data_IF_983621032965
#
_entry.id   IF_983621032965
#
_cell.length_a   1.000
_cell.length_b   1.000
_cell.length_c   1.000
_cell.angle_alpha   90.00
_cell.angle_beta   90.00
_cell.angle_gamma   90.00
#
_symmetry.space_group_name_H-M   'P 1'
#
loop_
_entity.id
_entity.type
_entity.pdbx_description
1 polymer ?
#
# COMPACT_ATOMS: atom_id res chain seq x y z
N UNK A 1 17.44 -10.98 -0.13
CA UNK A 1 16.57 -10.45 -1.57
C UNK A 1 17.46 -10.41 -2.70
N UNK A 2 18.49 -8.68 -2.90
CA UNK A 2 18.99 -8.42 -3.81
C UNK A 2 20.50 -9.53 -4.51
N UNK A 3 21.07 -10.01 -3.15
CA UNK A 3 21.78 -10.68 -3.77
C UNK A 3 21.35 -12.24 -4.06
N UNK A 4 20.09 -12.88 -3.86
CA UNK A 4 19.26 -13.72 -4.07
C UNK A 4 18.89 -13.80 -5.66
N UNK A 5 18.18 -12.43 -5.93
CA UNK A 5 18.05 -12.10 -7.47
C UNK A 5 19.24 -12.12 -8.18
N UNK A 6 20.51 -11.69 -7.68
CA UNK A 6 21.94 -12.17 -8.62
C UNK A 6 22.16 -13.06 -8.88
N UNK A 7 22.50 -14.12 -7.98
CA UNK A 7 22.53 -15.43 -7.97
C UNK A 7 21.88 -16.17 -9.14
N UNK A 8 20.41 -15.54 -9.72
CA UNK A 8 19.77 -15.76 -10.18
C UNK A 8 19.57 -14.96 -12.03
N UNK A 9 20.46 -14.12 -12.29
CA UNK A 9 21.11 -13.60 -12.98
C UNK A 9 20.50 -12.12 -13.37
N UNK A 10 19.48 -11.90 -12.74
CA UNK A 10 18.66 -10.86 -12.71
C UNK A 10 18.63 -9.67 -12.13
N UNK A 11 18.99 -8.47 -13.22
CA UNK A 11 19.50 -7.69 -13.10
C UNK A 11 18.34 -6.73 -12.54
N UNK A 12 18.88 -5.71 -11.07
CA UNK A 12 17.42 -4.91 -10.66
C UNK A 12 18.00 -3.30 -10.85
N UNK A 13 17.54 -2.96 -11.64
CA UNK A 13 17.52 -1.39 -12.17
C UNK A 13 17.03 -0.67 -11.45
N UNK A 14 16.00 -0.78 -11.04
CA UNK A 14 15.29 0.18 -10.20
C UNK A 14 14.49 -0.77 -8.84
N UNK A 15 14.14 0.46 -7.98
CA UNK A 15 13.07 -0.36 -6.46
C UNK A 15 11.65 0.79 -6.21
N UNK A 16 11.14 0.44 -6.51
CA UNK A 16 10.06 1.52 -5.94
C UNK A 16 9.54 1.16 -4.67
N UNK A 17 9.40 1.65 -3.68
CA UNK A 17 8.88 1.84 -2.57
C UNK A 17 7.95 2.96 -1.94
N UNK A 18 7.09 2.99 -1.19
CA UNK A 18 6.18 3.98 -0.29
C UNK A 18 7.10 4.60 0.50
N UNK A 19 6.99 5.95 0.39
CA UNK A 19 7.44 6.79 1.87
C UNK A 19 7.44 6.86 3.31
N UNK A 20 7.49 5.77 3.70
CA UNK A 20 7.29 5.20 4.76
C UNK A 20 8.88 6.03 5.58
N UNK A 21 8.91 5.74 6.75
CA UNK A 21 10.02 5.96 7.69
C UNK A 21 10.96 4.70 7.40
N UNK A 22 10.64 3.80 7.67
CA UNK A 22 11.78 2.63 7.64
C UNK A 22 11.97 2.34 5.96
N UNK A 23 11.56 2.56 4.91
CA UNK A 23 11.90 2.42 3.91
C UNK A 23 12.75 3.53 3.58
N UNK A 24 12.54 4.85 4.08
CA UNK A 24 13.42 6.35 3.28
C UNK A 24 14.34 5.83 4.44
N UNK A 25 14.41 5.26 5.50
CA UNK A 25 15.92 4.98 6.27
C UNK A 25 16.84 3.83 5.43
N UNK A 26 15.83 3.12 4.68
CA UNK A 26 16.50 1.99 3.98
C UNK A 26 17.16 2.16 3.00
N UNK A 27 16.78 3.26 2.28
CA UNK A 27 16.78 3.85 0.91
C UNK A 27 18.40 3.91 1.40
N UNK A 28 18.33 5.40 2.21
CA UNK A 28 19.56 5.97 2.42
C UNK A 28 20.69 5.30 2.60
N UNK A 29 20.64 4.11 3.23
CA UNK A 29 22.03 3.20 3.42
C UNK A 29 22.19 2.20 2.49
N UNK A 30 20.91 2.06 1.90
CA UNK A 30 21.30 0.97 0.09
C UNK A 30 22.02 2.17 -1.03
N UNK A 31 21.62 3.01 -0.92
CA UNK A 31 21.77 4.16 -1.88
C UNK A 31 23.33 4.30 -1.76
N UNK A 32 24.03 4.41 -0.56
CA UNK A 32 25.46 4.32 -0.88
C UNK A 32 26.08 3.12 -1.19
N UNK A 33 25.73 1.98 -0.98
CA UNK A 33 26.35 0.58 -1.57
C UNK A 33 25.93 0.33 -2.59
N UNK A 34 25.06 0.46 -2.95
CA UNK A 34 24.22 0.53 -4.43
C UNK A 34 23.83 1.68 -5.96
N UNK A 35 24.62 2.24 -6.04
CA UNK A 35 24.75 3.64 -6.53
C UNK A 35 24.22 2.84 -8.42
N UNK A 36 24.14 1.50 -8.65
CA UNK A 36 23.31 1.26 -10.00
C UNK A 36 22.18 0.96 -9.91
N UNK A 37 21.35 1.06 -8.63
CA UNK A 37 19.65 1.38 -8.86
C UNK A 37 19.47 2.25 -8.38
N UNK A 38 17.98 2.91 -9.22
CA UNK A 38 17.60 3.91 -9.48
C UNK A 38 16.30 3.66 -7.81
N UNK A 39 16.33 4.57 -6.99
CA UNK A 39 15.19 4.24 -6.20
C UNK A 39 14.41 5.46 -6.75
N UNK A 40 12.66 5.00 -6.40
CA UNK A 40 11.76 5.64 -6.61
C UNK A 40 10.64 5.75 -5.84
N UNK A 41 10.02 6.76 -5.71
CA UNK A 41 8.63 7.02 -4.50
C UNK A 41 7.62 6.19 -5.63
N UNK A 42 6.61 5.39 -5.12
CA UNK A 42 5.52 5.08 -4.97
C UNK A 42 4.41 5.77 -5.37
N UNK A 43 4.33 5.94 -6.67
CA UNK A 43 3.70 7.24 -7.30
C UNK A 43 2.57 7.34 -7.01
N UNK A 44 1.38 6.02 -6.73
CA UNK A 44 -0.17 6.03 -6.22
C UNK A 44 0.15 6.57 -4.30
N UNK A 45 0.83 5.98 -3.70
CA UNK A 45 1.55 6.89 -2.62
C UNK A 45 1.46 7.83 -2.14
N UNK A 46 2.24 8.88 -3.26
CA UNK A 46 2.46 10.07 -2.99
C UNK A 46 1.03 11.06 -3.47
N UNK A 47 0.71 10.25 -4.56
CA UNK A 47 -0.90 10.91 -5.12
C UNK A 47 -1.78 10.69 -3.75
N UNK A 48 -2.15 10.00 -3.28
CA UNK A 48 -3.03 9.58 -2.25
C UNK A 48 -2.12 10.66 -0.60
N UNK A 49 -0.79 10.76 -0.33
CA UNK A 49 -0.56 11.67 0.40
C UNK A 49 -0.80 13.37 0.14
N UNK A 50 -0.43 13.29 -0.90
CA UNK A 50 -1.05 15.06 -1.52
C UNK A 50 -2.25 15.30 -1.15
N UNK A 51 -3.19 14.29 -2.01
CA UNK A 51 -4.79 13.99 -1.72
C UNK A 51 -5.19 14.71 0.26
N UNK A 52 -4.14 13.68 0.47
CA UNK A 52 -4.67 13.50 2.40
C UNK A 52 -3.80 15.44 3.01
N UNK A 53 -2.87 15.76 2.40
CA UNK A 53 -2.78 17.07 2.85
C UNK A 53 -3.78 18.50 2.37
N UNK A 54 -3.97 17.97 1.12
CA UNK A 54 -4.69 18.98 0.47
C UNK A 54 -6.47 19.17 0.51
N UNK A 55 -7.17 17.83 1.47
CA UNK A 55 -8.15 17.80 2.25
C UNK A 55 -7.91 18.29 3.91
N UNK A 56 -6.97 18.46 4.49
CA UNK A 56 -6.38 19.08 5.77
C UNK A 56 -5.91 20.61 5.56
N UNK A 57 -5.58 21.31 4.28
CA UNK A 57 -5.37 22.47 3.90
C UNK A 57 -6.90 23.11 4.36
N UNK A 58 -8.10 22.38 3.52
CA UNK A 58 -9.59 23.02 3.86
C UNK A 58 -10.00 22.89 4.50
N UNK A 59 -10.28 24.17 5.58
CA UNK A 59 -11.45 23.55 6.77
C UNK A 59 -12.52 23.27 6.65
N UNK A 60 -13.30 23.91 5.08
CA UNK A 60 -14.74 23.35 5.15
C UNK A 60 -14.74 21.72 4.43
N UNK A 61 -13.62 21.37 3.49
CA UNK A 61 -13.55 19.48 3.63
C UNK A 61 -13.59 18.67 5.09
N UNK A 62 -13.04 19.47 5.99
CA UNK A 62 -12.89 18.92 7.27
C UNK A 62 -13.79 18.52 7.85
N UNK A 63 -15.20 19.33 8.29
CA UNK A 63 -16.54 19.33 8.50
C UNK A 63 -16.86 18.65 7.73
N UNK A 64 -16.85 18.41 6.34
CA UNK A 64 -17.59 17.67 5.22
C UNK A 64 -17.25 16.30 6.24
N UNK A 65 -15.93 16.12 5.82
CA UNK A 65 -15.54 14.61 6.11
C UNK A 65 -15.64 14.16 7.59
N UNK A 66 -15.94 15.01 8.70
CA UNK A 66 -16.27 14.68 9.86
C UNK A 66 -17.71 13.97 9.87
N UNK A 67 -18.38 14.96 8.79
CA UNK A 67 -19.92 14.69 9.35
C UNK A 67 -19.85 13.01 8.23
N UNK A 68 -19.55 12.71 7.58
CA UNK A 68 -19.46 12.04 6.26
C UNK A 68 -18.75 10.94 7.35
N UNK A 69 -17.70 10.74 7.80
CA UNK A 69 -17.52 9.80 9.32
C UNK A 69 -18.28 9.21 9.82
N UNK A 70 -18.48 10.10 10.68
CA UNK A 70 -20.43 10.32 11.62
C UNK A 70 -21.42 9.50 11.01
N UNK A 71 -21.60 10.23 9.95
CA UNK A 71 -23.20 9.35 8.96
C UNK A 71 -22.61 7.53 8.49
N UNK A 72 -21.29 7.50 8.33
CA UNK A 72 -20.13 6.17 7.59
C UNK A 72 -20.48 5.40 9.22
N UNK A 73 -20.07 5.95 10.45
CA UNK A 73 -20.37 5.30 11.86
C UNK A 73 -21.26 4.89 12.00
N UNK A 74 -22.26 5.83 12.24
CA UNK A 74 -23.77 5.98 12.76
C UNK A 74 -24.37 4.62 11.66
N UNK A 75 -24.09 4.18 10.41
CA UNK A 75 -24.61 3.29 9.67
C UNK A 75 -24.10 2.37 9.87
N UNK A 76 -22.87 2.33 9.99
CA UNK A 76 -22.24 0.64 10.59
C UNK A 76 -22.65 0.61 11.67
N UNK A 77 -23.22 0.99 12.94
CA UNK A 77 -23.37 0.54 14.13
C UNK A 77 -24.90 0.06 13.70
N UNK A 78 -25.75 0.68 13.13
CA UNK A 78 -27.16 0.29 12.94
C UNK A 78 -27.20 -0.90 12.25
N UNK A 79 -26.55 -1.24 11.23
CA UNK A 79 -26.21 -2.37 10.48
C UNK A 79 -25.44 -3.93 11.39
N UNK A 80 -24.92 -3.20 11.82
CA UNK A 80 -24.09 -4.25 12.81
C UNK A 80 -25.19 -4.56 14.10
N UNK A 81 -25.86 -3.49 14.81
CA UNK A 81 -27.07 -3.62 15.62
C UNK A 81 -28.15 -4.69 14.46
N UNK A 82 -28.50 -3.96 13.54
CA UNK A 82 -29.77 -5.05 12.77
C UNK A 82 -29.24 -6.62 12.84
N UNK A 83 -28.03 -6.63 12.13
CA UNK A 83 -27.42 -7.80 12.31
C UNK A 83 -27.05 -8.90 13.56
N UNK A 84 -26.62 -8.06 14.11
CA UNK A 84 -26.78 -8.73 15.77
C UNK A 84 -28.24 -8.97 16.17
N UNK A 85 -29.31 -8.13 15.96
CA UNK A 85 -30.33 -8.27 16.83
C UNK A 85 -31.16 -9.81 15.31
N UNK A 86 -30.91 -10.01 13.95
CA UNK A 86 -31.53 -10.41 13.47
C UNK A 86 -30.34 -11.83 13.06
N UNK A 87 -29.62 -11.89 13.31
CA UNK A 87 -28.58 -12.95 12.66
C UNK A 87 -27.89 -13.82 13.62
N UNK A 88 -28.25 -13.37 14.92
CA UNK A 88 -26.72 -14.32 16.26
C UNK A 88 -25.41 -14.51 16.01
N UNK A 89 -24.98 -14.01 17.24
CA UNK A 89 -23.89 -14.10 17.41
C UNK A 89 -22.36 -14.99 16.87
N UNK A 90 -22.94 -15.89 16.27
CA UNK A 90 -21.97 -17.07 15.29
C UNK A 90 -21.68 -16.71 14.05
N UNK A 91 -22.67 -15.58 13.35
CA UNK A 91 -22.50 -15.78 12.21
C UNK A 91 -21.39 -13.81 12.03
N UNK A 92 -21.65 -13.28 12.53
CA UNK A 92 -21.03 -11.72 12.78
C UNK A 92 -19.31 -12.36 13.23
N UNK A 93 -18.82 -12.70 14.06
CA UNK A 93 -17.40 -13.38 13.97
C UNK A 93 -17.05 -13.83 12.86
N UNK A 94 -17.71 -14.62 11.89
CA UNK A 94 -17.06 -15.27 10.45
C UNK A 94 -16.87 -13.84 9.88
N UNK A 95 -17.89 -12.71 9.95
CA UNK A 95 -17.99 -11.89 8.67
C UNK A 95 -16.66 -10.53 8.90
N UNK A 96 -16.46 -10.58 10.35
CA UNK A 96 -15.33 -9.46 11.19
C UNK A 96 -13.67 -10.06 10.43
N UNK A 97 -13.70 -11.47 10.32
CA UNK A 97 -12.40 -12.30 9.89
C UNK A 97 -11.84 -12.01 8.78
N UNK A 98 -13.09 -11.85 7.93
CA UNK A 98 -13.00 -11.48 6.56
C UNK A 98 -12.21 -10.19 5.70
N UNK A 99 -13.39 -9.31 6.24
CA UNK A 99 -12.61 -7.99 6.64
C UNK A 99 -11.24 -7.30 7.07
N UNK A 100 -10.55 -8.34 7.82
CA UNK A 100 -9.34 -7.87 8.39
C UNK A 100 -8.31 -8.61 7.54
N UNK A 101 -8.31 -9.06 6.09
CA UNK A 101 -7.17 -9.73 5.01
C UNK A 101 -6.94 -8.59 4.23
N UNK A 102 -7.70 -7.55 4.19
CA UNK A 102 -6.98 -6.49 2.86
C UNK A 102 -5.70 -6.36 2.64
N UNK A 103 -4.94 -6.11 3.68
CA UNK A 103 -3.31 -5.59 3.31
C UNK A 103 -2.62 -6.20 2.70
N UNK A 104 -2.32 -6.94 2.08
CA UNK A 104 -1.17 -8.00 1.98
C UNK A 104 -1.37 -8.45 -0.12
N UNK A 105 -1.21 -7.14 -0.78
CA UNK A 105 -1.09 -7.40 -2.38
C UNK A 105 0.03 -5.99 -1.89
N UNK A 106 1.47 -6.63 -2.08
CA UNK A 106 2.84 -6.41 -2.72
C UNK A 106 3.38 -6.51 -3.99
N UNK A 107 3.09 -5.84 -4.87
CA UNK A 107 3.26 -6.14 -6.62
C UNK A 107 4.49 -5.33 -6.46
N UNK A 108 5.40 -6.79 -7.32
CA UNK A 108 6.58 -6.42 -7.34
C UNK A 108 7.01 -6.96 -9.15
N UNK A 109 6.93 -5.80 -9.77
CA UNK A 109 7.49 -5.84 -11.38
C UNK A 109 8.51 -6.35 -11.76
N UNK A 110 9.33 -7.33 -12.52
CA UNK A 110 10.54 -7.76 -12.55
C UNK A 110 10.75 -7.60 -14.04
N UNK A 111 11.33 -7.10 -14.83
CA UNK A 111 11.84 -6.82 -16.49
C UNK A 111 12.31 -8.21 -16.52
N UNK A 112 12.27 -8.47 -17.87
CA UNK A 112 12.76 -9.98 -18.76
C UNK A 112 13.82 -9.49 -18.95
N UNK A 113 14.81 -10.59 -18.70
CA UNK A 113 16.35 -10.50 -18.93
C UNK A 113 15.95 -10.24 -20.81
N UNK A 114 16.79 -9.52 -21.51
CA UNK A 114 16.69 -9.48 -23.05
C UNK A 114 17.72 -10.54 -23.33
N UNK A 115 17.66 -12.10 -23.75
CA UNK A 115 18.31 -12.75 -24.47
C UNK A 115 18.20 -12.55 -25.64
N UNK A 116 18.90 -11.62 -26.08
CA UNK A 116 19.56 -11.25 -27.48
C UNK A 116 20.66 -12.14 -27.50
N UNK A 117 20.59 -13.29 -27.74
CA UNK A 117 21.93 -14.75 -28.27
C UNK A 117 22.43 -14.25 -29.43
N UNK A 118 22.70 -13.56 -30.04
CA UNK A 118 23.68 -13.51 -30.97
C UNK A 118 23.76 -14.46 -32.21
N UNK A 119 22.52 -14.73 -32.72
CA UNK A 119 22.68 -15.56 -34.01
C UNK A 119 23.94 -15.08 -35.22
N UNK A 120 24.82 -15.99 -35.33
CA UNK A 120 26.23 -16.35 -36.29
C UNK A 120 25.79 -15.89 -37.81
#
# INVERSE_FOLDING_TARGET
>A
MLTNLKKKEITVCAIVTDSAPAYAAAWCQIRISKRSITFLLCFAHQINLCVDEIFKEFTEFKTAIDYAIRLAAFLRIQIIDFLLLKMGPQLISKICNIAGFGNQLRLVICKPANNSQTRK
#
